data_IF_354514672112
#
_entry.id   IF_354514672112
#
_cell.length_a   1.000
_cell.length_b   1.000
_cell.length_c   1.000
_cell.angle_alpha   90.00
_cell.angle_beta   90.00
_cell.angle_gamma   90.00
#
_symmetry.space_group_name_H-M   'P 1'
#
loop_
_entity.id
_entity.type
_entity.pdbx_description
1 polymer ?
#
# COMPACT_ATOMS: atom_id res chain seq x y z
N UNK A 1 -22.26 -1.69 -20.32
CA UNK A 1 -21.44 -0.25 -19.43
C UNK A 1 -20.97 -0.94 -17.90
N UNK A 2 -21.64 -1.46 -17.22
CA UNK A 2 -21.41 -2.27 -15.65
C UNK A 2 -19.95 -3.33 -15.84
N UNK A 3 -20.65 -3.80 -17.01
CA UNK A 3 -18.49 -5.07 -17.25
C UNK A 3 -17.63 -3.82 -17.37
N UNK A 4 -17.93 -2.69 -18.04
CA UNK A 4 -16.50 -1.87 -18.41
C UNK A 4 -15.93 -1.44 -16.95
N UNK A 5 -16.70 -1.32 -16.24
CA UNK A 5 -16.82 -0.24 -15.18
C UNK A 5 -15.83 -1.42 -14.25
N UNK A 6 -16.46 -2.41 -13.68
CA UNK A 6 -16.22 -3.44 -13.14
C UNK A 6 -14.27 -3.72 -12.98
N UNK A 7 -14.29 -4.06 -14.79
CA UNK A 7 -13.04 -4.24 -15.41
C UNK A 7 -11.86 -3.18 -15.31
N UNK A 8 -12.32 -2.18 -15.55
CA UNK A 8 -11.40 -0.71 -15.25
C UNK A 8 -10.96 -0.43 -13.85
N UNK A 9 -12.06 -0.45 -12.91
CA UNK A 9 -11.75 -0.59 -11.76
C UNK A 9 -10.54 -1.40 -10.98
N UNK A 10 -10.83 -2.66 -11.53
CA UNK A 10 -9.83 -3.64 -10.92
C UNK A 10 -8.70 -3.48 -11.69
N UNK A 11 -8.54 -3.35 -12.91
CA UNK A 11 -7.64 -3.36 -13.37
C UNK A 11 -6.59 -2.16 -12.93
N UNK A 12 -7.14 -0.69 -12.60
CA UNK A 12 -7.21 0.12 -11.70
C UNK A 12 -6.56 -0.01 -10.97
N UNK A 13 -6.73 -0.45 -9.94
CA UNK A 13 -6.53 -1.00 -8.56
C UNK A 13 -5.29 -2.19 -8.60
N UNK A 14 -5.13 -2.83 -9.49
CA UNK A 14 -3.60 -4.06 -9.79
C UNK A 14 -2.81 -2.83 -10.03
N UNK A 15 -2.98 -2.06 -10.70
CA UNK A 15 -1.43 -1.30 -11.92
C UNK A 15 -1.43 -0.37 -10.32
N UNK A 16 -2.08 0.53 -9.73
CA UNK A 16 -1.89 1.25 -9.05
C UNK A 16 -1.24 0.54 -7.38
N UNK A 17 -1.57 -0.96 -7.14
CA UNK A 17 -0.68 -1.27 -6.01
C UNK A 17 0.34 -1.47 -6.83
N UNK A 18 1.01 -2.04 -8.43
CA UNK A 18 2.15 -2.68 -8.64
C UNK A 18 3.04 -1.54 -8.83
N UNK A 19 2.74 -0.08 -9.18
CA UNK A 19 3.13 1.40 -9.33
C UNK A 19 3.40 1.48 -8.19
N UNK A 20 2.74 1.73 -7.06
CA UNK A 20 2.98 1.97 -5.56
C UNK A 20 4.23 1.31 -5.34
N UNK A 21 4.48 -0.04 -5.22
CA UNK A 21 4.99 -0.87 -4.89
C UNK A 21 6.47 -0.76 -5.67
N UNK A 22 6.52 -0.62 -6.83
CA UNK A 22 7.83 -0.22 -8.12
C UNK A 22 7.83 1.68 -7.25
N UNK A 23 7.07 2.29 -6.87
CA UNK A 23 7.41 3.95 -6.45
C UNK A 23 8.75 3.45 -4.92
N UNK A 24 7.97 2.61 -3.96
CA UNK A 24 8.86 2.60 -2.94
C UNK A 24 9.82 1.91 -3.41
N UNK A 25 11.09 1.37 -4.63
CA UNK A 25 12.13 1.02 -5.22
C UNK A 25 12.91 2.10 -4.49
N UNK A 26 12.30 3.72 -4.83
CA UNK A 26 13.41 4.49 -4.76
C UNK A 26 13.05 5.48 -3.67
N UNK A 27 12.50 4.52 -2.67
CA UNK A 27 12.87 5.05 -1.20
C UNK A 27 14.36 5.13 -0.52
N UNK A 28 14.35 5.83 0.13
CA UNK A 28 15.97 6.62 0.23
C UNK A 28 16.60 5.39 1.77
N UNK A 29 17.82 5.11 1.98
CA UNK A 29 18.17 4.63 2.72
C UNK A 29 17.78 4.58 4.39
N UNK A 30 17.60 3.77 5.16
CA UNK A 30 17.19 4.40 6.56
C UNK A 30 18.85 4.95 7.09
N UNK A 31 19.25 5.59 8.18
CA UNK A 31 20.32 5.51 8.59
C UNK A 31 21.06 4.45 9.21
N UNK A 32 21.93 4.64 9.54
CA UNK A 32 22.64 3.30 9.68
C UNK A 32 22.49 3.44 11.36
N UNK A 33 23.21 2.54 12.14
CA UNK A 33 23.01 2.06 13.79
C UNK A 33 24.34 3.13 14.22
N UNK A 34 24.95 3.57 13.99
CA UNK A 34 26.05 4.35 14.32
C UNK A 34 25.69 6.32 13.98
N UNK A 35 24.86 6.05 12.44
CA UNK A 35 24.32 7.79 12.28
C UNK A 35 22.75 7.73 13.85
N UNK A 36 21.83 6.62 13.70
CA UNK A 36 20.56 7.02 14.90
C UNK A 36 21.34 7.01 16.03
N UNK A 37 22.41 6.60 16.36
CA UNK A 37 23.11 6.90 17.80
C UNK A 37 23.34 8.16 18.46
N UNK A 38 24.38 8.77 16.98
CA UNK A 38 24.47 10.20 16.57
C UNK A 38 22.88 11.13 16.92
N UNK A 39 22.19 10.72 16.32
CA UNK A 39 20.83 11.88 16.20
C UNK A 39 20.20 11.50 17.90
N UNK A 40 20.25 10.27 18.48
CA UNK A 40 19.91 10.03 19.92
C UNK A 40 20.68 10.21 20.89
N UNK A 41 22.28 10.38 21.11
CA UNK A 41 22.89 11.08 21.71
C UNK A 41 22.99 12.27 22.68
N UNK A 42 22.07 13.28 22.24
CA UNK A 42 21.79 14.45 23.27
C UNK A 42 20.85 13.87 24.73
N UNK A 43 20.00 12.86 24.22
CA UNK A 43 19.34 12.10 25.02
C UNK A 43 19.98 11.55 26.67
N UNK A 44 21.31 12.08 26.40
CA UNK A 44 22.55 11.09 27.28
C UNK A 44 22.29 10.01 28.26
N UNK A 45 21.45 8.52 27.93
CA UNK A 45 21.27 7.47 28.29
C UNK A 45 21.36 6.27 27.15
N UNK A 46 21.50 5.20 28.02
CA UNK A 46 21.57 4.33 27.08
C UNK A 46 20.59 3.58 26.25
N UNK A 47 20.36 2.82 25.37
CA UNK A 47 19.34 1.97 24.89
C UNK A 47 19.57 0.69 23.51
N UNK A 48 18.24 0.53 23.12
CA UNK A 48 18.65 -1.06 22.42
C UNK A 48 18.22 -0.28 21.24
N UNK A 49 18.79 -0.77 19.97
CA UNK A 49 18.56 -0.33 18.67
C UNK A 49 17.95 -1.98 18.09
N UNK A 50 16.73 -1.03 17.24
CA UNK A 50 16.24 -2.37 16.46
C UNK A 50 15.80 -1.64 14.70
N UNK A 51 16.05 -2.62 13.84
CA UNK A 51 16.23 -2.08 12.70
C UNK A 51 15.19 -3.43 12.00
N UNK A 52 14.03 -2.58 10.84
CA UNK A 52 13.81 -3.00 9.89
C UNK A 52 14.05 -2.69 8.67
N UNK A 53 14.61 -3.12 7.50
CA UNK A 53 14.73 -2.38 6.28
C UNK A 53 13.54 -2.58 5.13
N UNK A 54 12.53 -3.51 5.70
CA UNK A 54 12.23 -4.07 4.49
C UNK A 54 10.61 -3.53 4.46
N UNK A 55 10.73 -3.09 3.34
CA UNK A 55 9.09 -2.04 2.60
C UNK A 55 8.59 -3.28 2.56
N UNK A 56 6.83 -3.51 3.45
CA UNK A 56 6.46 -4.46 4.06
C UNK A 56 7.41 -5.81 4.07
N UNK A 57 7.21 -6.37 5.82
CA UNK A 57 7.84 -7.27 6.11
C UNK A 57 6.70 -8.20 5.92
N UNK A 58 7.28 -9.32 6.42
CA UNK A 58 5.83 -10.32 7.01
C UNK A 58 6.39 -10.94 8.68
N UNK A 59 5.41 -10.70 9.27
CA UNK A 59 6.32 -10.25 10.68
C UNK A 59 7.00 -11.73 11.56
N UNK A 60 7.74 -11.09 12.14
CA UNK A 60 8.38 -11.81 13.44
C UNK A 60 8.50 -13.47 13.47
N UNK A 61 9.64 -13.62 13.19
CA UNK A 61 9.87 -15.21 13.85
C UNK A 61 8.97 -15.78 14.63
N UNK A 62 8.48 -15.13 15.50
CA UNK A 62 7.59 -16.02 16.96
C UNK A 62 6.62 -15.53 16.96
N UNK A 63 5.63 -15.58 15.76
CA UNK A 63 4.28 -15.03 15.57
C UNK A 63 3.80 -16.43 15.29
N UNK A 64 2.83 -16.46 15.91
CA UNK A 64 1.81 -17.61 15.03
C UNK A 64 1.27 -17.44 13.99
N UNK A 65 1.04 -18.63 13.18
CA UNK A 65 0.61 -18.99 11.92
C UNK A 65 -0.76 -18.56 11.55
N UNK A 66 -1.40 -17.85 12.31
CA UNK A 66 -2.61 -16.66 11.70
C UNK A 66 -1.89 -14.91 11.53
N UNK A 67 -0.98 -14.46 12.60
CA UNK A 67 -0.34 -13.09 12.11
C UNK A 67 0.43 -13.49 10.73
N UNK A 68 1.25 -14.26 10.27
CA UNK A 68 1.86 -14.72 9.17
C UNK A 68 0.51 -14.77 8.07
N UNK A 69 -0.53 -14.51 7.77
CA UNK A 69 -1.40 -14.58 6.65
C UNK A 69 -1.93 -13.19 6.72
N UNK A 70 -2.20 -12.62 7.68
CA UNK A 70 -2.91 -11.52 7.72
C UNK A 70 -1.93 -10.05 8.16
N UNK A 71 -0.83 -10.24 8.29
CA UNK A 71 0.03 -9.25 8.98
C UNK A 71 0.11 -8.81 10.48
N UNK A 72 1.02 -8.32 10.75
CA UNK A 72 0.96 -7.37 12.13
C UNK A 72 1.05 -6.10 12.20
N UNK A 73 0.39 -5.07 13.22
CA UNK A 73 0.38 -4.25 12.60
C UNK A 73 1.91 -3.77 12.58
N UNK A 74 2.81 -4.58 12.83
CA UNK A 74 4.53 -3.98 13.15
C UNK A 74 5.01 -4.58 12.11
N UNK A 75 4.47 -4.95 11.24
CA UNK A 75 5.16 -5.54 9.66
C UNK A 75 5.26 -4.92 8.33
N UNK A 76 4.02 -4.46 8.34
CA UNK A 76 3.70 -3.43 7.32
C UNK A 76 4.41 -1.99 7.32
N UNK A 77 5.41 -1.56 7.17
CA UNK A 77 6.20 -0.57 7.59
C UNK A 77 6.96 0.03 6.25
N UNK A 78 6.96 1.07 6.08
CA UNK A 78 8.07 1.95 5.05
C UNK A 78 9.06 1.67 5.54
N UNK A 79 9.86 0.12 6.54
CA UNK A 79 11.21 0.08 7.59
C UNK A 79 11.41 1.57 8.18
N UNK A 80 12.16 0.78 8.64
CA UNK A 80 12.77 1.90 10.24
C UNK A 80 13.82 1.32 10.72
N UNK A 81 14.47 2.57 11.68
CA UNK A 81 14.94 2.53 12.76
C UNK A 81 14.28 2.97 14.29
N UNK A 82 14.31 2.09 15.30
CA UNK A 82 14.07 2.62 16.42
C UNK A 82 14.96 2.64 17.30
N UNK A 83 15.00 3.35 17.99
CA UNK A 83 16.25 3.43 19.47
C UNK A 83 15.24 3.52 20.71
N UNK A 84 15.33 2.34 21.51
CA UNK A 84 14.49 2.38 22.92
C UNK A 84 15.54 2.51 24.11
N UNK A 85 15.12 3.63 24.88
CA UNK A 85 16.02 3.73 26.11
C UNK A 85 15.41 2.62 27.24
N UNK A 86 17.18 2.11 28.03
CA UNK A 86 17.14 1.72 28.85
C UNK A 86 16.55 2.38 30.50
N UNK A 87 16.70 3.64 29.83
CA UNK A 87 16.51 4.66 31.23
C UNK A 87 15.49 5.60 30.87
N UNK A 88 14.96 6.09 32.07
CA UNK A 88 13.64 6.91 32.21
C UNK A 88 14.32 8.71 31.81
N UNK A 89 13.87 9.20 30.37
CA UNK A 89 14.19 10.41 29.80
C UNK A 89 12.59 11.35 30.40
N UNK A 90 13.26 12.46 30.59
CA UNK A 90 12.05 13.43 31.32
C UNK A 90 12.15 14.55 30.23
N UNK A 91 12.94 14.57 29.56
CA UNK A 91 12.88 15.90 28.74
C UNK A 91 13.49 15.25 27.18
N UNK A 92 12.10 15.37 26.23
CA UNK A 92 12.96 15.57 24.40
C UNK A 92 13.83 16.39 24.19
N UNK A 93 13.54 17.92 24.86
CA UNK A 93 13.87 19.13 24.41
C UNK A 93 15.30 18.77 24.23
N UNK A 94 16.49 18.42 24.38
CA UNK A 94 17.39 18.35 23.37
C UNK A 94 17.93 17.89 22.33
N UNK A 95 17.03 16.56 22.40
CA UNK A 95 16.99 15.81 21.00
C UNK A 95 16.32 16.27 19.91
N UNK A 96 15.52 17.48 20.44
CA UNK A 96 14.70 18.15 19.42
C UNK A 96 15.81 19.25 18.92
N UNK A 97 15.94 19.87 19.81
CA UNK A 97 17.49 20.91 19.77
C UNK A 97 18.04 20.95 18.42
N UNK A 98 18.89 19.75 18.71
CA UNK A 98 20.07 18.66 17.77
C UNK A 98 19.63 18.66 16.59
N UNK A 99 18.46 17.83 16.15
CA UNK A 99 17.98 17.85 15.48
C UNK A 99 17.71 18.81 14.38
N UNK A 100 17.56 20.07 14.85
CA UNK A 100 16.65 21.19 14.22
C UNK A 100 18.12 21.81 14.11
N UNK A 101 19.50 21.48 14.57
CA UNK A 101 20.70 21.99 13.96
C UNK A 101 21.33 20.83 12.79
N UNK A 102 20.82 20.09 12.83
CA UNK A 102 21.15 19.01 11.89
C UNK A 102 20.42 19.30 10.67
N UNK A 103 19.63 20.57 10.67
CA UNK A 103 18.25 20.66 9.49
C UNK A 103 17.16 19.78 9.01
N UNK A 104 16.97 19.34 10.30
CA UNK A 104 15.32 18.82 10.44
C UNK A 104 14.23 19.41 10.60
N UNK A 105 13.61 19.68 9.61
CA UNK A 105 12.13 20.18 9.85
C UNK A 105 11.25 19.96 11.51
N UNK A 106 11.40 20.97 12.23
CA UNK A 106 10.59 19.74 13.61
C UNK A 106 9.37 20.38 13.83
N UNK A 107 8.53 19.45 13.94
CA UNK A 107 7.05 20.06 13.98
C UNK A 107 6.65 20.00 15.52
N UNK A 108 5.19 19.98 15.61
CA UNK A 108 4.60 19.39 16.94
C UNK A 108 4.73 17.76 17.63
N UNK A 109 4.58 17.98 18.52
CA UNK A 109 4.10 16.34 18.99
C UNK A 109 5.31 15.36 18.77
N UNK A 110 6.94 16.07 18.89
CA UNK A 110 7.89 15.29 18.79
C UNK A 110 8.03 14.83 17.90
N UNK A 111 7.80 15.49 16.47
CA UNK A 111 7.92 14.83 15.09
C UNK A 111 8.92 15.83 14.88
N UNK A 112 9.62 15.43 13.47
CA UNK A 112 10.79 16.04 12.73
C UNK A 112 10.69 15.03 11.38
N UNK A 113 10.97 16.38 10.29
CA UNK A 113 11.17 15.64 8.92
C UNK A 113 12.63 15.99 8.32
N UNK A 114 13.00 15.40 7.88
CA UNK A 114 14.63 15.71 6.78
C UNK A 114 14.50 14.52 5.20
N UNK A 115 14.53 15.62 4.15
CA UNK A 115 14.18 14.88 3.42
C UNK A 115 13.59 13.26 3.08
N UNK A 116 13.50 12.64 2.92
CA UNK A 116 12.70 11.00 2.87
C UNK A 116 12.51 10.36 4.14
N UNK A 117 12.97 11.23 5.38
CA UNK A 117 13.22 10.28 6.79
C UNK A 117 12.12 11.12 7.41
N UNK A 118 11.15 10.43 8.09
CA UNK A 118 10.33 10.73 9.26
C UNK A 118 10.75 10.48 10.83
N UNK A 119 10.92 11.06 11.73
CA UNK A 119 11.18 11.06 13.12
C UNK A 119 10.29 10.97 14.27
N UNK A 120 9.86 10.38 14.90
CA UNK A 120 9.18 10.63 15.60
C UNK A 120 9.10 9.93 17.45
N UNK A 121 9.45 10.99 18.26
CA UNK A 121 9.82 10.39 19.58
C UNK A 121 8.60 10.55 20.70
N UNK A 122 7.78 9.03 21.12
CA UNK A 122 7.27 8.91 22.29
C UNK A 122 7.87 8.61 23.21
N UNK A 123 6.97 9.22 24.60
CA UNK A 123 7.60 8.97 25.98
C UNK A 123 6.38 7.75 26.20
N UNK A 124 6.70 6.65 26.88
CA UNK A 124 6.02 5.81 27.09
C UNK A 124 5.53 5.82 28.66
N UNK A 125 4.88 5.33 29.47
CA UNK A 125 4.17 5.27 30.54
C UNK A 125 5.48 5.55 32.03
N UNK A 126 6.42 4.56 31.30
CA UNK A 126 7.46 4.75 32.89
C UNK A 126 8.38 5.49 32.40
N UNK A 127 8.37 6.37 31.26
CA UNK A 127 9.44 7.68 31.27
C UNK A 127 10.44 6.85 30.02
N UNK A 128 10.10 5.90 29.56
CA UNK A 128 10.87 5.44 28.44
C UNK A 128 10.54 5.88 27.35
N UNK A 129 11.88 6.01 26.40
CA UNK A 129 11.66 6.68 25.11
C UNK A 129 12.18 6.13 24.27
N UNK A 130 10.93 5.89 23.14
CA UNK A 130 11.44 5.41 21.85
C UNK A 130 11.14 6.50 20.83
N UNK A 131 12.61 6.13 19.90
CA UNK A 131 12.83 7.14 18.92
C UNK A 131 12.92 6.63 17.85
N UNK A 132 12.02 6.74 16.63
CA UNK A 132 11.86 5.91 15.70
C UNK A 132 12.02 6.97 14.29
N UNK A 133 13.05 6.48 13.66
CA UNK A 133 13.14 7.36 12.12
C UNK A 133 12.54 6.24 11.06
N UNK A 134 11.84 6.95 9.99
CA UNK A 134 11.32 5.94 9.48
C UNK A 134 11.51 6.71 7.51
N UNK A 135 11.20 5.71 6.31
CA UNK A 135 10.77 5.88 5.42
C UNK A 135 9.61 6.95 5.46
N UNK A 136 8.95 8.43 4.35
CA UNK A 136 8.25 8.81 4.26
C UNK A 136 8.34 7.95 2.83
N UNK A 137 6.60 7.90 2.75
CA UNK A 137 6.12 7.84 1.45
C UNK A 137 7.39 8.25 0.36
N UNK A 138 7.62 7.21 -0.91
CA UNK A 138 8.66 8.19 -1.74
C UNK A 138 6.98 8.75 -2.77
N UNK A 139 7.57 10.02 -3.18
CA UNK A 139 6.85 10.78 -4.37
C UNK A 139 6.55 10.06 -5.58
N UNK A 140 7.35 9.44 -5.76
CA UNK A 140 7.40 7.94 -7.11
C UNK A 140 6.53 7.09 -6.39
N UNK A 141 6.06 6.36 -5.38
CA UNK A 141 4.78 5.55 -5.49
C UNK A 141 3.53 5.80 -5.03
N UNK A 142 3.56 7.62 -4.89
CA UNK A 142 2.22 8.48 -5.34
C UNK A 142 1.69 8.56 -6.88
N UNK A 143 2.90 8.87 -7.67
CA UNK A 143 2.96 9.35 -8.57
C UNK A 143 2.72 7.88 -9.86
N UNK A 144 3.53 6.81 -9.76
CA UNK A 144 3.43 5.49 -9.65
C UNK A 144 1.52 4.70 -9.51
N UNK A 145 1.15 5.33 -8.20
CA UNK A 145 -0.06 4.71 -8.39
C UNK A 145 -0.74 5.13 -9.15
N UNK A 146 -0.91 6.41 -8.87
CA UNK A 146 -2.04 7.36 -9.42
C UNK A 146 -1.99 6.60 -11.47
N UNK A 147 -0.91 6.84 -11.97
CA UNK A 147 -0.49 6.23 -13.19
C UNK A 147 -1.58 5.24 -13.39
N UNK A 148 -0.82 4.45 -12.23
CA UNK A 148 -1.51 2.72 -12.20
C UNK A 148 -3.01 3.23 -12.09
N UNK A 149 -3.93 3.65 -11.27
CA UNK A 149 -5.16 4.00 -11.36
C UNK A 149 -5.98 4.56 -13.45
N UNK A 150 -5.02 5.46 -13.56
CA UNK A 150 -5.60 5.75 -14.94
C UNK A 150 -5.24 4.67 -15.60
N UNK A 151 -3.94 3.83 -15.93
CA UNK A 151 -3.73 3.36 -17.07
C UNK A 151 -4.86 1.81 -17.09
N UNK A 152 -5.09 1.38 -15.82
CA UNK A 152 -5.14 0.01 -15.70
C UNK A 152 -7.13 0.33 -15.60
N UNK A 153 -7.51 1.66 -15.45
CA UNK A 153 -9.17 2.07 -15.60
C UNK A 153 -9.30 1.99 -17.25
N UNK A 154 -8.08 2.62 -18.04
CA UNK A 154 -8.35 2.60 -19.77
C UNK A 154 -7.71 1.14 -19.99
N UNK A 155 -7.35 0.92 -19.88
CA UNK A 155 -7.45 -0.81 -20.29
C UNK A 155 -8.00 -1.46 -19.78
N UNK A 156 -8.50 -1.78 -18.96
CA UNK A 156 -9.94 -2.58 -18.05
C UNK A 156 -11.61 -2.07 -18.94
N UNK A 157 -11.74 -0.70 -18.48
CA UNK A 157 -12.48 -0.05 -19.38
C UNK A 157 -12.60 -0.59 -20.96
N UNK A 158 -11.74 -0.92 -21.63
CA UNK A 158 -11.07 -1.48 -23.13
C UNK A 158 -11.60 -2.57 -23.37
N UNK A 159 -11.01 -3.69 -22.10
CA UNK A 159 -11.13 -5.34 -21.91
C UNK A 159 -12.95 -5.19 -22.16
N UNK A 160 -13.25 -4.80 -21.20
CA UNK A 160 -14.90 -4.81 -20.79
C UNK A 160 -15.88 -4.73 -21.78
N UNK A 161 -15.04 -3.78 -22.98
CA UNK A 161 -16.28 -3.43 -24.02
C UNK A 161 -16.46 -4.78 -25.01
N UNK A 162 -15.40 -6.21 -24.57
CA UNK A 162 -15.96 -6.87 -25.45
C UNK A 162 -16.95 -8.33 -25.29
N UNK A 163 -16.93 -8.30 -25.69
CA UNK A 163 -18.18 -9.83 -25.91
C UNK A 163 -17.91 -10.92 -24.93
N UNK A 164 -17.21 -11.09 -23.32
CA UNK A 164 -17.39 -12.09 -22.44
C UNK A 164 -18.88 -12.18 -22.12
N UNK A 165 -18.83 -13.48 -21.63
CA UNK A 165 -20.22 -13.83 -21.13
C UNK A 165 -20.49 -13.23 -20.01
N UNK A 166 -21.75 -13.32 -19.74
CA UNK A 166 -22.00 -12.20 -18.81
C UNK A 166 -22.22 -13.08 -17.18
N UNK A 167 -21.98 -14.72 -17.20
CA UNK A 167 -21.86 -15.12 -15.89
C UNK A 167 -21.01 -15.12 -15.08
N UNK A 168 -19.21 -14.49 -15.52
CA UNK A 168 -18.31 -14.17 -15.19
C UNK A 168 -18.42 -12.78 -14.03
N UNK A 169 -19.36 -12.66 -14.86
CA UNK A 169 -19.83 -10.75 -13.70
C UNK A 169 -20.15 -10.54 -12.16
N UNK A 170 -20.87 -11.24 -11.80
CA UNK A 170 -20.88 -11.31 -10.32
C UNK A 170 -19.71 -11.71 -9.73
N UNK A 171 -19.32 -12.50 -9.86
CA UNK A 171 -17.55 -12.93 -9.00
C UNK A 171 -16.77 -11.87 -9.16
N UNK A 172 -16.90 -11.25 -10.54
CA UNK A 172 -15.82 -9.91 -10.90
C UNK A 172 -16.57 -9.12 -10.20
N UNK A 173 -17.79 -8.53 -9.77
CA UNK A 173 -18.08 -7.43 -9.21
C UNK A 173 -17.96 -7.61 -7.89
N UNK A 174 -18.13 -8.70 -7.11
CA UNK A 174 -17.72 -9.07 -5.75
C UNK A 174 -15.90 -8.65 -5.51
N UNK A 175 -15.11 -9.43 -6.56
CA UNK A 175 -13.84 -9.23 -6.33
C UNK A 175 -13.64 -7.59 -6.41
N UNK A 176 -14.43 -6.89 -7.30
CA UNK A 176 -13.73 -5.51 -7.15
C UNK A 176 -14.40 -4.92 -5.42
N UNK A 177 -15.57 -5.02 -5.26
CA UNK A 177 -16.08 -5.09 -3.56
C UNK A 177 -14.91 -4.93 -2.93
N UNK A 178 -14.19 -6.50 -2.88
CA UNK A 178 -13.45 -6.58 -1.76
C UNK A 178 -12.01 -5.49 -2.04
N UNK A 179 -11.81 -5.39 -3.44
CA UNK A 179 -10.74 -5.09 -3.89
C UNK A 179 -10.33 -3.21 -3.59
N UNK A 180 -11.28 -3.06 -3.99
CA UNK A 180 -11.30 -1.22 -4.32
C UNK A 180 -11.19 -0.42 -3.17
N UNK A 181 -11.88 -0.65 -1.95
CA UNK A 181 -11.83 -0.16 -1.07
C UNK A 181 -10.46 -0.38 -0.22
N UNK A 182 -9.79 -2.04 -0.29
CA UNK A 182 -8.01 -1.42 0.02
C UNK A 182 -7.22 -0.83 -0.86
N UNK A 183 -7.18 -0.24 -2.04
CA UNK A 183 -6.72 0.28 -2.84
C UNK A 183 -6.88 2.14 -2.64
N UNK A 184 -7.91 1.91 -2.42
CA UNK A 184 -8.53 3.98 -2.06
C UNK A 184 -7.87 3.89 -0.91
N UNK A 185 -8.13 2.98 0.08
CA UNK A 185 -7.21 3.47 1.71
C UNK A 185 -5.53 3.53 1.42
N UNK A 186 -4.88 2.43 0.71
CA UNK A 186 -3.36 2.36 0.63
C UNK A 186 -3.39 4.10 -0.11
N UNK A 187 -4.25 4.40 -1.20
CA UNK A 187 -3.38 5.60 -2.18
C UNK A 187 -4.03 7.00 -1.46
N UNK A 188 -4.67 6.96 -0.86
CA UNK A 188 -5.56 7.92 0.40
C UNK A 188 -4.42 8.21 1.71
N UNK A 189 -3.65 6.95 2.27
CA UNK A 189 -2.33 7.13 3.11
C UNK A 189 -1.15 7.18 2.13
N UNK A 190 -1.14 7.00 0.88
CA UNK A 190 0.21 7.40 0.75
C UNK A 190 -0.08 9.12 0.32
N UNK A 191 -0.92 9.94 0.19
CA UNK A 191 -1.00 10.86 0.13
C UNK A 191 -1.23 11.98 1.38
N UNK A 192 -2.41 10.95 2.26
CA UNK A 192 -2.12 11.47 3.46
C UNK A 192 -0.78 11.87 4.82
N UNK A 193 -0.11 10.68 3.75
CA UNK A 193 1.78 10.70 4.76
C UNK A 193 2.25 12.10 3.72
N UNK A 194 1.88 12.23 2.49
CA UNK A 194 2.92 13.84 2.05
C UNK A 194 2.68 14.73 2.91
N UNK A 195 0.89 14.83 2.98
CA UNK A 195 0.46 15.92 3.86
C UNK A 195 1.42 15.89 5.42
N UNK A 196 1.15 15.11 5.64
CA UNK A 196 1.59 15.37 7.33
C UNK A 196 2.87 14.94 7.49
N UNK A 197 4.06 14.83 6.40
CA UNK A 197 5.21 15.28 6.19
C UNK A 197 5.46 16.93 6.23
N UNK A 198 4.82 17.44 5.20
CA UNK A 198 4.36 18.88 5.17
C UNK A 198 4.32 19.90 6.37
N UNK A 199 2.96 19.31 7.42
CA UNK A 199 2.65 19.77 8.54
C UNK A 199 3.37 19.63 9.55
N UNK A 200 4.31 18.38 9.44
CA UNK A 200 4.63 17.78 10.82
C UNK A 200 4.30 17.37 12.05
N UNK A 201 2.97 17.33 11.37
CA UNK A 201 2.43 16.90 12.66
C UNK A 201 1.74 15.55 12.53
N UNK A 202 1.94 14.51 13.32
CA UNK A 202 1.90 13.35 13.73
C UNK A 202 1.98 12.40 11.83
N UNK A 203 2.80 11.27 12.23
CA UNK A 203 2.70 10.30 11.21
C UNK A 203 1.78 9.20 10.80
N UNK A 204 0.97 9.31 9.74
CA UNK A 204 0.02 8.02 9.84
C UNK A 204 0.77 6.87 9.23
N UNK A 205 0.53 5.74 9.90
CA UNK A 205 0.54 4.20 9.13
C UNK A 205 0.12 4.22 8.24
N UNK A 206 0.54 4.22 6.46
CA UNK A 206 0.22 4.40 5.77
C UNK A 206 -0.68 3.15 5.27
N UNK A 207 -0.73 2.06 6.01
CA UNK A 207 -1.10 0.69 5.74
C UNK A 207 -2.20 0.57 6.79
N UNK A 208 -2.12 1.32 8.27
CA UNK A 208 -3.11 0.57 8.99
C UNK A 208 -4.58 0.35 8.72
N UNK A 209 -5.13 1.25 7.71
CA UNK A 209 -6.30 0.37 7.87
C UNK A 209 -6.36 -0.66 6.49
N UNK A 210 -5.11 -0.95 6.39
CA UNK A 210 -5.26 -1.95 5.55
C UNK A 210 -5.03 -3.69 6.90
N UNK A 211 -4.46 -3.05 7.84
CA UNK A 211 -4.00 -4.17 8.78
C UNK A 211 -5.20 -4.61 9.94
N UNK A 212 -6.03 -3.76 9.42
CA UNK A 212 -7.80 -4.13 10.35
C UNK A 212 -8.19 -5.39 9.50
N UNK A 213 -7.43 -6.92 10.37
CA UNK A 213 -8.43 -7.65 9.99
C UNK A 213 -8.86 -8.31 9.00
N UNK A 214 -10.19 -7.63 9.07
CA UNK A 214 -11.36 -7.09 7.53
C UNK A 214 -10.84 -6.99 6.49
N UNK A 215 -10.25 -6.15 6.40
CA UNK A 215 -9.74 -5.61 4.79
C UNK A 215 -7.99 -6.58 4.28
N UNK A 216 -7.53 -7.09 5.13
CA UNK A 216 -7.06 -8.12 4.67
C UNK A 216 -6.88 -9.28 4.25
N UNK A 217 -8.17 -9.98 4.90
CA UNK A 217 -8.81 -11.08 4.01
C UNK A 217 -9.71 -11.12 2.96
N UNK A 218 -10.60 -9.49 2.68
CA UNK A 218 -10.79 -9.10 1.87
C UNK A 218 -9.91 -9.14 0.41
N UNK A 219 -9.11 -8.74 0.32
CA UNK A 219 -8.64 -8.33 -1.05
C UNK A 219 -7.58 -9.91 -1.11
N UNK A 220 -7.54 -10.92 -0.50
CA UNK A 220 -6.73 -12.06 -0.93
C UNK A 220 -8.44 -12.92 -1.42
N UNK A 221 -9.38 -12.84 -0.81
CA UNK A 221 -10.63 -13.64 -1.36
C UNK A 221 -10.58 -12.75 -2.94
N UNK A 222 -10.38 -11.25 -3.00
CA UNK A 222 -10.43 -10.32 -4.06
C UNK A 222 -10.15 -11.24 -5.25
N UNK A 223 -8.64 -11.01 -5.12
CA UNK A 223 -7.57 -11.51 -5.98
C UNK A 223 -7.77 -13.23 -6.26
N UNK A 224 -8.42 -13.76 -5.50
CA UNK A 224 -8.72 -15.38 -6.11
C UNK A 224 -9.99 -15.39 -6.72
N UNK A 225 -11.31 -14.44 -6.29
CA UNK A 225 -12.15 -14.39 -7.32
C UNK A 225 -11.71 -14.14 -8.93
N UNK A 226 -11.19 -12.90 -9.06
CA UNK A 226 -10.93 -12.46 -10.53
C UNK A 226 -10.04 -12.96 -11.22
N UNK A 227 -8.77 -14.03 -10.34
CA UNK A 227 -8.37 -15.10 -10.59
C UNK A 227 -8.80 -16.10 -11.34
N UNK A 228 -9.50 -16.88 -10.21
CA UNK A 228 -10.29 -17.86 -10.90
C UNK A 228 -11.82 -17.17 -11.97
N UNK A 229 -12.35 -16.40 -11.93
CA UNK A 229 -13.19 -15.39 -12.92
C UNK A 229 -12.34 -15.82 -14.31
N UNK A 230 -10.84 -15.03 -14.37
CA UNK A 230 -10.20 -15.16 -15.27
C UNK A 230 -9.75 -16.44 -15.79
N UNK A 231 -9.40 -17.84 -15.32
CA UNK A 231 -9.44 -18.88 -15.47
C UNK A 231 -10.90 -19.98 -16.36
N UNK A 232 -11.60 -19.67 -15.79
CA UNK A 232 -13.20 -20.05 -16.15
C UNK A 232 -13.37 -19.57 -17.45
N UNK A 233 -13.32 -17.77 -18.04
CA UNK A 233 -13.50 -17.48 -18.97
C UNK A 233 -12.23 -17.74 -20.05
N UNK A 234 -11.11 -18.20 -19.61
CA UNK A 234 -10.03 -18.61 -20.47
C UNK A 234 -10.49 -19.87 -21.15
N UNK A 235 -10.72 -20.99 -20.33
CA UNK A 235 -11.32 -22.21 -20.56
C UNK A 235 -12.26 -22.53 -21.55
N UNK A 236 -13.19 -21.54 -21.13
CA UNK A 236 -14.91 -21.49 -22.12
C UNK A 236 -14.68 -21.63 -23.33
N UNK A 237 -14.80 -21.98 -24.39
CA UNK A 237 -14.70 -22.24 -25.82
C UNK A 237 -15.72 -20.90 -25.99
N UNK A 238 -15.01 -19.71 -26.71
CA UNK A 238 -15.77 -18.79 -27.45
C UNK A 238 -17.26 -18.66 -28.07
N UNK A 239 -18.06 -18.03 -28.14
CA UNK A 239 -19.23 -18.29 -28.70
C UNK A 239 -18.67 -19.41 -30.03
N UNK A 240 -19.69 -19.87 -30.57
CA UNK A 240 -19.21 -20.59 -31.83
C UNK A 240 -19.39 -20.01 -32.89
N UNK A 241 -18.67 -19.07 -33.65
CA UNK A 241 -19.50 -18.44 -34.43
C UNK A 241 -20.80 -18.60 -35.57
N UNK A 242 -21.64 -17.88 -35.17
CA UNK A 242 -22.69 -18.37 -36.34
C UNK A 242 -22.74 -18.86 -37.29
N UNK A 243 -23.28 -20.19 -37.88
CA UNK A 243 -23.34 -21.07 -38.50
C UNK A 243 -23.30 -20.07 -40.01
N UNK A 244 -22.68 -20.28 -40.92
CA UNK A 244 -23.05 -19.65 -41.95
C UNK A 244 -24.35 -20.00 -42.56
N UNK A 245 -24.99 -18.80 -42.30
CA UNK A 245 -26.75 -18.31 -43.52
C UNK A 245 -27.27 -20.06 -44.40
N UNK A 246 -27.72 -20.56 -44.36
CA UNK A 246 -27.82 -21.65 -45.46
C UNK A 246 -27.95 -20.86 -46.96
N UNK A 247 -27.89 -20.94 -48.36
CA UNK A 247 -27.37 -20.53 -49.24
C UNK A 247 -29.49 -19.63 -49.70
N UNK A 248 -29.40 -18.17 -49.78
CA UNK A 248 -30.34 -18.56 -49.89
C UNK A 248 -30.94 -19.33 -51.15
N UNK A 249 -32.19 -19.85 -51.21
CA UNK A 249 -32.71 -20.56 -52.19
C UNK A 249 -32.89 -19.97 -53.79
N UNK A 250 -32.81 -20.85 -54.87
CA UNK A 250 -33.37 -20.02 -56.03
C UNK A 250 -34.20 -19.33 -55.74
N UNK A 251 -34.04 -17.92 -56.10
CA UNK A 251 -35.42 -16.86 -56.18
C UNK A 251 -36.44 -18.02 -57.41
N UNK A 252 -37.19 -18.14 -56.62
CA UNK A 252 -38.57 -18.94 -57.76
C UNK A 252 -38.77 -17.48 -58.88
N UNK A 253 -38.88 -17.99 -60.39
CA UNK A 253 -39.01 -17.06 -61.39
C UNK A 253 -40.42 -16.68 -61.39
N UNK A 254 -40.94 -15.34 -61.10
CA UNK A 254 -41.86 -15.11 -60.92
C UNK A 254 -42.42 -14.91 -62.48
N UNK A 255 -43.63 -15.96 -62.18
CA UNK A 255 -44.13 -16.33 -63.92
C UNK A 255 -44.60 -15.28 -64.81
#
# INVERSE_FOLDING_TARGET
>A
MLKSLICGLTLAALLASAGSWLGWRFAGDLPTDVEMRSVVAPLGVEGELWRDDAIATWADERATPMPWIFGTEDAFGPGFVIFETTEAVTDLGPLFTHVREDGWRVGGDHTAVKEDLRLSAVVEGDGLVRVRIERAAPMAAIVLSILGWLAGAVIGGLLGRRRLSLKPTVFAAAGVLFLLPNTIVATAGLIADQIALNSTVGFPIIWNGLLNFGLCGCYLIGICLMVGVFFIDWRLPGPAAPAPLPPSGPESPSA
#
